data_IF_021340770801
#
_entry.id   IF_021340770801
#
_cell.length_a   1.000
_cell.length_b   1.000
_cell.length_c   1.000
_cell.angle_alpha   90.00
_cell.angle_beta   90.00
_cell.angle_gamma   90.00
#
_symmetry.space_group_name_H-M   'P 1'
#
loop_
_entity.id
_entity.type
_entity.pdbx_description
1 polymer ?
#
# COMPACT_ATOMS: atom_id res chain seq x y z
N UNK A 1 13.62 10.75 -22.42
CA UNK A 1 13.89 9.82 -21.88
C UNK A 1 12.97 9.19 -20.93
N UNK A 2 12.40 7.86 -20.35
CA UNK A 2 12.13 7.38 -19.36
C UNK A 2 13.21 6.27 -18.97
N UNK A 3 13.80 6.92 -17.49
CA UNK A 3 15.34 5.90 -16.72
C UNK A 3 14.51 5.49 -15.63
N UNK A 4 14.75 3.79 -15.87
CA UNK A 4 14.27 3.22 -14.07
C UNK A 4 15.69 2.91 -13.62
N UNK A 5 15.41 3.08 -12.27
CA UNK A 5 16.34 3.00 -11.27
C UNK A 5 15.43 1.41 -10.70
N UNK A 6 16.06 0.50 -11.11
CA UNK A 6 15.78 -1.20 -11.39
C UNK A 6 15.60 -1.46 -9.71
N UNK A 7 16.85 -1.06 -8.38
CA UNK A 7 17.01 -1.44 -7.23
C UNK A 7 15.65 -0.76 -6.81
N UNK A 8 15.57 0.62 -6.77
CA UNK A 8 14.40 1.73 -6.37
C UNK A 8 13.04 0.57 -6.34
N UNK A 9 13.10 0.11 -7.98
CA UNK A 9 11.72 -0.45 -8.73
C UNK A 9 11.19 -1.88 -7.43
N UNK A 10 12.28 -2.43 -7.97
CA UNK A 10 12.40 -3.92 -7.22
C UNK A 10 12.29 -3.91 -5.64
N UNK A 11 13.33 -3.02 -5.09
CA UNK A 11 12.79 -2.83 -3.07
C UNK A 11 11.27 -2.14 -2.71
N UNK A 12 10.89 -1.16 -3.87
CA UNK A 12 9.78 -0.95 -3.75
C UNK A 12 8.71 -1.86 -3.70
N UNK A 13 8.50 -2.95 -4.21
CA UNK A 13 7.39 -3.69 -5.46
C UNK A 13 7.54 -4.84 -3.84
N UNK A 14 9.18 -5.05 -3.01
CA UNK A 14 9.37 -6.19 -1.90
C UNK A 14 8.48 -5.77 -1.12
N UNK A 15 8.74 -4.38 -0.36
CA UNK A 15 8.27 -3.54 0.72
C UNK A 15 6.79 -3.78 0.64
N UNK A 16 6.01 -3.07 -0.27
CA UNK A 16 4.68 -3.28 -0.35
C UNK A 16 3.92 -4.91 -0.23
N UNK A 17 4.64 -5.98 -0.59
CA UNK A 17 4.49 -7.20 -0.55
C UNK A 17 4.29 -7.45 0.82
N UNK A 18 5.29 -7.39 1.22
CA UNK A 18 5.56 -7.63 2.91
C UNK A 18 4.67 -6.84 3.86
N UNK A 19 4.73 -5.97 3.66
CA UNK A 19 3.20 -4.37 3.88
C UNK A 19 2.52 -5.33 4.35
N UNK A 20 1.79 -6.24 3.19
CA UNK A 20 0.24 -7.03 3.49
C UNK A 20 0.36 -8.06 4.10
N UNK A 21 1.81 -8.27 4.96
CA UNK A 21 1.34 -9.20 6.29
C UNK A 21 2.18 -9.06 7.48
N UNK A 22 2.38 -7.62 7.22
CA UNK A 22 2.76 -6.61 8.74
C UNK A 22 1.49 -6.83 9.44
N UNK A 23 1.73 -6.20 10.49
CA UNK A 23 0.44 -5.74 11.44
C UNK A 23 0.19 -4.70 11.32
N UNK A 24 -1.21 -3.99 10.33
CA UNK A 24 -1.79 -3.65 9.82
C UNK A 24 -2.51 -2.43 11.05
N UNK A 25 -3.11 -3.16 11.96
CA UNK A 25 -4.13 -3.15 13.26
C UNK A 25 -4.00 -4.06 13.99
N UNK A 26 -4.03 -3.16 15.29
CA UNK A 26 -4.11 -4.12 16.46
C UNK A 26 -5.62 -3.90 16.96
N UNK A 27 -6.48 -5.04 16.79
CA UNK A 27 -7.74 -5.08 17.48
C UNK A 27 -8.21 -5.85 18.74
N UNK A 28 -8.80 -5.14 19.87
CA UNK A 28 -8.78 -5.68 21.08
C UNK A 28 -8.95 -7.45 21.17
N UNK A 29 -8.70 -7.93 21.65
CA UNK A 29 -9.20 -9.56 21.79
C UNK A 29 -8.41 -9.98 20.96
N UNK A 30 -8.23 -9.78 19.61
CA UNK A 30 -7.42 -10.68 18.61
C UNK A 30 -6.74 -10.23 18.05
N UNK A 31 -5.89 -9.19 18.70
CA UNK A 31 -4.36 -9.13 18.61
C UNK A 31 -3.91 -8.54 17.17
N UNK A 32 -3.05 -8.63 17.00
CA UNK A 32 -2.09 -8.11 15.54
C UNK A 32 -2.93 -8.48 14.58
N UNK A 33 -3.47 -7.73 13.26
CA UNK A 33 -4.14 -8.03 12.10
C UNK A 33 -3.45 -7.26 11.07
N UNK A 34 -3.23 -8.17 9.87
CA UNK A 34 -2.93 -7.78 8.61
C UNK A 34 -3.37 -7.19 7.70
N UNK A 35 -3.20 -6.75 6.60
CA UNK A 35 -4.02 -6.16 5.59
C UNK A 35 -5.27 -7.10 4.92
N UNK A 36 -5.06 -8.13 4.80
CA UNK A 36 -5.93 -9.42 4.63
C UNK A 36 -7.26 -9.60 6.11
N UNK A 37 -7.04 -9.73 6.88
CA UNK A 37 -7.73 -10.29 8.45
C UNK A 37 -8.33 -8.55 8.20
N UNK A 38 -8.07 -7.15 8.21
CA UNK A 38 -9.01 -6.14 8.18
C UNK A 38 -9.38 -6.24 7.25
N UNK A 39 -9.42 -6.24 5.96
CA UNK A 39 -9.94 -6.21 4.65
C UNK A 39 -9.87 -6.64 3.64
N UNK A 40 -10.40 -8.15 3.59
CA UNK A 40 -10.02 -9.07 2.26
C UNK A 40 -10.29 -8.47 0.77
N UNK A 41 -11.11 -7.10 0.43
CA UNK A 41 -11.01 -6.79 -0.76
C UNK A 41 -9.68 -6.02 -0.33
N UNK A 42 -9.37 -5.22 0.31
CA UNK A 42 -8.20 -4.17 0.68
C UNK A 42 -6.94 -5.04 -0.01
N UNK A 43 -6.84 -5.98 0.79
CA UNK A 43 -5.73 -6.90 0.49
C UNK A 43 -5.73 -7.21 -0.90
N UNK A 44 -6.92 -7.59 -1.46
CA UNK A 44 -6.71 -8.18 -3.03
C UNK A 44 -6.38 -6.91 -4.08
N UNK A 45 -7.08 -5.74 -3.68
CA UNK A 45 -6.90 -4.77 -4.70
C UNK A 45 -5.60 -4.25 -4.47
N UNK A 46 -4.85 -4.27 -3.64
CA UNK A 46 -3.41 -3.89 -3.22
C UNK A 46 -2.26 -4.76 -4.03
N UNK A 47 -2.53 -6.16 -3.60
CA UNK A 47 -2.15 -7.21 -4.31
C UNK A 47 -1.92 -7.00 -6.05
N UNK A 48 -3.58 -7.44 -6.42
CA UNK A 48 -4.00 -6.50 -7.75
C UNK A 48 -2.84 -5.75 -8.29
N UNK A 49 -2.53 -4.66 -7.71
CA UNK A 49 -1.99 -3.26 -8.43
C UNK A 49 -0.41 -3.06 -8.35
N UNK A 50 0.08 -4.38 -7.37
CA UNK A 50 1.42 -4.59 -7.00
C UNK A 50 1.88 -5.60 -8.34
N UNK A 51 0.54 -6.30 -8.86
CA UNK A 51 0.94 -7.88 -9.68
C UNK A 51 1.30 -6.90 -11.41
N UNK A 52 0.15 -5.98 -11.38
CA UNK A 52 0.41 -5.30 -12.58
C UNK A 52 1.19 -4.43 -12.40
N UNK A 53 2.11 -4.33 -11.51
CA UNK A 53 3.35 -3.32 -11.48
C UNK A 53 4.25 -4.34 -12.21
N UNK A 54 4.49 -5.68 -11.59
CA UNK A 54 5.20 -6.14 -11.81
C UNK A 54 5.09 -6.98 -13.06
N UNK A 55 4.26 -7.05 -13.82
CA UNK A 55 3.79 -7.47 -15.20
C UNK A 55 4.41 -6.21 -15.95
N UNK A 56 4.37 -5.31 -15.84
CA UNK A 56 4.78 -3.81 -16.78
C UNK A 56 6.48 -3.45 -16.40
N UNK A 57 6.99 -3.72 -15.43
CA UNK A 57 8.23 -3.98 -15.44
C UNK A 57 9.14 -5.04 -15.90
N UNK A 58 8.66 -6.63 -16.33
CA UNK A 58 8.83 -7.64 -16.96
C UNK A 58 8.61 -7.64 -17.97
N UNK A 59 7.58 -6.59 -18.77
CA UNK A 59 7.47 -6.45 -20.42
C UNK A 59 8.07 -5.23 -20.52
N UNK A 60 9.01 -4.65 -20.03
CA UNK A 60 10.06 -3.41 -20.02
C UNK A 60 9.19 -2.47 -20.46
N UNK A 61 8.20 -2.25 -19.46
CA UNK A 61 6.98 -0.84 -20.35
C UNK A 61 7.36 0.19 -19.35
N UNK A 62 8.08 0.39 -19.10
CA UNK A 62 8.95 1.98 -17.97
C UNK A 62 7.68 2.34 -17.55
N UNK A 63 6.56 3.68 -18.67
CA UNK A 63 5.73 4.47 -18.60
C UNK A 63 4.45 4.07 -17.87
N UNK A 64 4.35 2.83 -18.23
CA UNK A 64 2.99 2.18 -17.42
C UNK A 64 3.33 1.50 -16.49
N UNK A 65 4.25 1.14 -15.41
CA UNK A 65 5.12 0.82 -14.53
C UNK A 65 5.22 2.38 -13.63
N UNK A 66 5.63 3.60 -14.10
CA UNK A 66 5.40 4.90 -13.54
C UNK A 66 4.05 5.02 -13.21
N UNK A 67 3.22 4.84 -14.40
CA UNK A 67 1.84 4.99 -13.92
C UNK A 67 0.88 4.40 -12.43
N UNK A 68 1.31 2.82 -12.75
CA UNK A 68 1.00 2.08 -11.45
C UNK A 68 1.61 2.64 -10.69
N UNK A 69 2.83 3.05 -9.77
CA UNK A 69 3.36 3.76 -8.78
C UNK A 69 2.38 4.59 -8.48
N UNK A 70 1.86 5.41 -9.15
CA UNK A 70 1.13 6.75 -8.86
C UNK A 70 -0.83 5.85 -8.46
N UNK A 71 -0.76 5.04 -8.83
CA UNK A 71 -2.23 4.53 -8.91
C UNK A 71 -1.84 4.05 -6.95
N UNK A 72 -0.75 3.31 -7.09
CA UNK A 72 -0.11 2.44 -5.52
C UNK A 72 -0.07 3.04 -4.64
N UNK A 73 -0.05 4.65 -5.00
CA UNK A 73 0.22 5.99 -4.04
C UNK A 73 -0.99 6.82 -3.66
N UNK A 74 -2.02 6.97 -4.65
CA UNK A 74 -3.30 7.42 -4.54
C UNK A 74 -3.97 5.88 -3.98
N UNK A 75 -4.33 4.91 -4.11
CA UNK A 75 -4.52 3.37 -3.42
C UNK A 75 -4.28 3.58 -2.00
N UNK A 76 -2.50 3.76 -1.64
CA UNK A 76 -2.78 3.90 -0.44
C UNK A 76 -3.11 4.60 0.87
N UNK A 77 -3.10 5.78 0.17
CA UNK A 77 -3.95 6.95 0.74
C UNK A 77 -5.38 6.22 1.07
N UNK A 78 -6.11 6.07 -0.40
CA UNK A 78 -7.52 5.58 0.08
C UNK A 78 -7.70 4.67 0.89
N UNK A 79 -6.88 3.56 1.09
CA UNK A 79 -6.51 2.42 2.00
C UNK A 79 -6.51 2.98 3.40
N UNK A 80 -5.56 3.94 3.78
CA UNK A 80 -5.86 4.75 5.37
C UNK A 80 -6.84 5.00 5.82
N UNK A 81 -7.27 5.86 4.25
CA UNK A 81 -8.44 6.45 4.78
C UNK A 81 -9.65 5.83 4.96
N UNK A 82 -9.88 4.66 4.21
CA UNK A 82 -11.07 3.45 4.47
C UNK A 82 -10.70 2.85 5.72
N UNK A 83 -9.70 2.34 5.99
CA UNK A 83 -9.65 1.96 7.53
C UNK A 83 -9.79 2.58 8.40
N UNK A 84 -9.79 4.23 8.14
CA UNK A 84 -9.54 4.88 9.97
C UNK A 84 -10.65 5.02 9.54
N UNK A 85 -11.99 5.40 8.47
CA UNK A 85 -12.99 5.58 8.87
C UNK A 85 -13.78 4.31 9.22
N UNK A 86 -13.54 3.08 9.08
CA UNK A 86 -13.89 1.61 9.34
C UNK A 86 -13.71 1.93 10.90
N UNK A 87 -12.41 1.87 11.00
CA UNK A 87 -11.79 1.96 12.71
C UNK A 87 -12.78 2.46 13.58
N UNK A 88 -13.18 4.10 13.20
CA UNK A 88 -13.56 5.10 13.83
C UNK A 88 -14.92 5.10 14.09
N UNK A 89 -15.98 4.35 12.99
CA UNK A 89 -17.69 4.02 12.81
C UNK A 89 -17.84 2.91 13.11
N UNK A 90 -17.03 1.78 13.55
CA UNK A 90 -17.23 0.09 14.49
C UNK A 90 -17.94 1.29 15.66
N UNK A 91 -17.07 2.40 16.64
CA UNK A 91 -18.07 3.00 17.63
C UNK A 91 -19.64 3.18 17.84
N UNK A 92 -20.28 3.57 16.75
CA UNK A 92 -21.38 3.85 16.55
C UNK A 92 -22.68 2.91 16.50
N UNK A 93 -22.35 1.57 16.40
CA UNK A 93 -23.51 0.87 16.21
C UNK A 93 -23.57 -0.43 17.27
N UNK A 94 -24.36 -0.02 18.72
CA UNK A 94 -24.41 -1.28 19.40
C UNK A 94 -23.45 -1.21 20.66
N UNK A 95 -23.97 -2.17 21.73
CA UNK A 95 -23.51 -1.77 23.22
C UNK A 95 -22.20 -2.90 23.05
N UNK A 96 -21.94 -3.62 22.38
CA UNK A 96 -20.76 -4.59 22.20
C UNK A 96 -19.87 -3.60 21.59
N UNK A 97 -20.25 -3.15 20.22
CA UNK A 97 -19.17 -2.25 19.84
C UNK A 97 -18.73 -0.71 20.18
N UNK A 98 -18.73 -0.79 21.11
CA UNK A 98 -18.76 0.67 22.12
C UNK A 98 -17.39 0.20 22.61
N UNK A 99 -17.60 -0.93 23.44
CA UNK A 99 -16.07 -1.78 23.91
C UNK A 99 -15.39 -1.73 23.03
N UNK A 100 -15.38 -2.02 21.62
CA UNK A 100 -14.46 -2.64 20.93
C UNK A 100 -13.69 -1.77 19.73
N UNK A 101 -14.51 -0.77 19.40
CA UNK A 101 -14.37 0.68 18.93
C UNK A 101 -13.27 1.60 19.46
N UNK A 102 -13.40 1.59 21.15
CA UNK A 102 -12.75 2.00 21.81
C UNK A 102 -10.72 2.21 21.32
N UNK A 103 -10.38 0.83 20.61
CA UNK A 103 -9.07 0.63 20.40
C UNK A 103 -8.52 -0.42 19.32
N UNK A 104 -9.19 0.00 18.53
CA UNK A 104 -8.36 -0.42 17.24
C UNK A 104 -7.27 0.63 16.98
N UNK A 105 -6.04 0.13 17.41
CA UNK A 105 -4.75 1.23 16.53
C UNK A 105 -4.33 0.68 15.44
N UNK A 106 -3.95 1.47 15.04
CA UNK A 106 -2.66 1.32 13.76
C UNK A 106 -1.52 1.05 13.69
N UNK A 107 -1.03 0.14 13.19
CA UNK A 107 0.65 -0.24 13.51
C UNK A 107 1.41 -0.12 12.03
N UNK A 108 2.66 -0.55 12.38
CA UNK A 108 3.68 -0.24 11.46
C UNK A 108 3.99 -0.58 10.42
N UNK A 109 3.13 -1.99 10.03
CA UNK A 109 2.35 -1.97 8.20
C UNK A 109 1.96 -1.16 7.51
N UNK A 110 1.25 -0.32 8.39
CA UNK A 110 1.35 1.18 7.05
C UNK A 110 2.52 1.49 6.84
N UNK A 111 3.63 2.44 7.58
CA UNK A 111 5.14 2.82 7.66
C UNK A 111 5.63 2.16 6.21
N UNK A 112 5.53 0.53 6.64
CA UNK A 112 6.00 -0.53 5.65
C UNK A 112 5.86 -0.37 4.18
N UNK A 113 4.18 -0.09 4.01
CA UNK A 113 3.68 0.02 2.85
C UNK A 113 3.61 1.73 2.30
N UNK A 114 4.05 2.23 3.17
CA UNK A 114 4.28 3.62 2.52
C UNK A 114 5.67 3.94 2.07
N UNK A 115 6.43 3.33 2.93
CA UNK A 115 8.08 3.00 2.37
C UNK A 115 8.52 2.60 1.06
N UNK A 116 7.01 1.21 0.52
CA UNK A 116 7.59 0.66 -0.56
C UNK A 116 6.55 1.27 -1.26
N UNK A 117 5.74 2.26 -1.21
CA UNK A 117 4.89 3.51 -2.51
C UNK A 117 6.13 4.30 -2.57
N UNK A 118 6.96 5.11 -1.68
CA UNK A 118 7.81 5.83 -2.01
C UNK A 118 8.84 5.42 -3.25
N UNK A 119 9.56 4.37 -3.12
CA UNK A 119 10.61 3.53 -3.49
C UNK A 119 9.68 3.40 -5.08
N UNK A 120 8.66 3.22 -5.16
CA UNK A 120 8.12 3.07 -6.35
C UNK A 120 8.10 4.19 -7.19
N UNK A 121 7.27 5.61 -6.55
CA UNK A 121 6.97 6.58 -6.93
C UNK A 121 8.59 7.43 -7.56
N UNK A 122 9.59 6.96 -6.46
CA UNK A 122 10.66 7.32 -7.10
C UNK A 122 11.39 6.67 -7.90
N UNK A 123 11.13 5.68 -8.67
CA UNK A 123 12.15 4.89 -9.38
C UNK A 123 12.36 4.72 -10.45
N UNK A 124 11.27 5.91 -11.41
CA UNK A 124 11.61 6.35 -12.32
C UNK A 124 11.41 7.69 -12.81
N UNK A 125 12.54 7.91 -13.43
CA UNK A 125 13.05 9.94 -13.68
C UNK A 125 12.81 10.07 -15.16
N UNK A 126 12.50 11.10 -15.75
CA UNK A 126 12.64 11.75 -16.63
C UNK A 126 13.90 12.00 -16.96
N UNK A 127 15.06 11.43 -18.40
CA UNK A 127 16.14 11.46 -18.36
C UNK A 127 16.38 13.01 -19.06
N UNK A 128 17.47 13.70 -18.53
CA UNK A 128 17.99 15.31 -19.33
C UNK A 128 17.61 14.81 -21.14
N UNK A 129 16.86 15.77 -21.76
CA UNK A 129 17.74 15.32 -23.01
C UNK A 129 18.76 16.35 -23.39
N UNK A 130 19.36 14.97 -23.90
CA UNK A 130 21.13 15.42 -24.40
C UNK A 130 20.76 16.79 -25.70
N UNK A 131 20.78 17.84 -25.01
CA UNK A 131 21.19 19.00 -26.39
C UNK A 131 22.51 18.74 -26.69
N UNK A 132 23.01 17.80 -27.95
CA UNK A 132 24.16 18.18 -28.90
C UNK A 132 23.42 19.06 -29.65
#
# INVERSE_FOLDING_TARGET
MLVLNKFRAWLGILLCVIAGFCPILKVPIKGNWNLYQSDARLFMITYAIIAISVLFLFIRKVGAFRFMSFIMAIWYILAVVAVYFTANNYTKYGFANKLIGKVVHFQWGWIVLLVGVIFMLFSVKRGEKITA
#
